data_IF_480920246111
#
_entry.id   IF_480920246111
#
_cell.length_a   1.000
_cell.length_b   1.000
_cell.length_c   1.000
_cell.angle_alpha   90.00
_cell.angle_beta   90.00
_cell.angle_gamma   90.00
#
_symmetry.space_group_name_H-M   'P 1'
#
loop_
_entity.id
_entity.type
_entity.pdbx_description
1 polymer ?
#
# COMPACT_ATOMS: atom_id res chain seq x y z
N UNK A 1 -5.19 23.28 -13.55
CA UNK A 1 -6.76 23.47 -13.21
C UNK A 1 -8.01 23.35 -14.32
N UNK A 2 -7.57 23.50 -15.75
CA UNK A 2 -8.30 23.04 -16.50
C UNK A 2 -8.90 21.55 -16.17
N UNK A 3 -7.92 20.47 -16.23
CA UNK A 3 -8.16 18.57 -16.31
C UNK A 3 -9.04 18.30 -14.73
N UNK A 4 -8.92 19.69 -13.72
CA UNK A 4 -9.99 19.14 -12.45
C UNK A 4 -11.33 19.47 -12.79
N UNK A 5 -11.19 21.19 -13.02
CA UNK A 5 -12.40 21.05 -14.20
C UNK A 5 -12.95 20.55 -15.03
N UNK A 6 -12.51 19.79 -16.04
CA UNK A 6 -13.05 18.57 -16.57
C UNK A 6 -13.53 17.36 -15.34
N UNK A 7 -12.83 16.86 -14.64
CA UNK A 7 -13.08 16.06 -13.96
C UNK A 7 -14.92 16.28 -12.68
N UNK A 8 -14.55 17.88 -12.30
CA UNK A 8 -15.67 18.31 -11.52
C UNK A 8 -16.98 18.08 -12.71
N UNK A 9 -16.97 18.52 -13.83
CA UNK A 9 -18.11 18.78 -14.80
C UNK A 9 -18.47 17.57 -14.83
N UNK A 10 -17.60 16.41 -15.27
CA UNK A 10 -17.96 15.28 -15.34
C UNK A 10 -19.13 14.46 -13.82
N UNK A 11 -18.07 14.63 -12.97
CA UNK A 11 -18.94 14.56 -11.36
C UNK A 11 -20.25 14.92 -11.53
N UNK A 12 -20.40 16.35 -11.68
CA UNK A 12 -21.68 16.98 -11.74
C UNK A 12 -22.92 16.65 -12.42
N UNK A 13 -22.44 16.41 -13.72
CA UNK A 13 -23.08 15.82 -14.80
C UNK A 13 -23.63 14.38 -14.56
N UNK A 14 -22.88 13.37 -13.54
CA UNK A 14 -23.39 11.94 -13.38
C UNK A 14 -23.90 11.96 -11.93
N UNK A 15 -23.94 13.03 -11.52
CA UNK A 15 -24.18 12.92 -10.15
C UNK A 15 -23.35 11.76 -9.28
N UNK A 16 -22.25 11.79 -9.51
CA UNK A 16 -21.47 10.91 -8.90
C UNK A 16 -20.67 12.13 -7.72
N UNK A 17 -20.09 10.28 -6.18
CA UNK A 17 -19.03 11.50 -5.22
C UNK A 17 -17.57 11.40 -5.66
N UNK A 18 -16.95 11.94 -5.66
CA UNK A 18 -15.63 12.23 -6.43
C UNK A 18 -15.22 12.32 -4.43
N UNK A 19 -14.35 11.27 -4.07
CA UNK A 19 -13.46 11.54 -3.68
C UNK A 19 -12.20 12.01 -3.85
N UNK A 20 -10.88 13.16 -3.66
CA UNK A 20 -9.64 13.71 -4.26
C UNK A 20 -9.20 13.56 -3.08
N UNK A 21 -7.41 11.80 -3.19
CA UNK A 21 -7.07 11.83 -2.14
C UNK A 21 -5.82 13.23 -2.17
N UNK A 22 -5.19 13.30 -1.29
CA UNK A 22 -4.01 14.03 -0.92
C UNK A 22 -3.77 15.42 -1.99
N UNK A 23 -5.49 16.12 -1.49
CA UNK A 23 -5.46 17.08 -2.32
C UNK A 23 -4.78 18.36 -2.05
N UNK A 24 -4.03 18.47 -0.90
CA UNK A 24 -3.18 19.26 -0.34
C UNK A 24 -1.40 19.14 -1.33
N UNK A 25 -1.21 18.52 -2.06
CA UNK A 25 -0.14 18.17 -2.98
C UNK A 25 -0.37 18.86 -3.90
N UNK A 26 -1.49 19.91 -4.27
CA UNK A 26 -1.91 20.94 -5.58
C UNK A 26 -1.19 21.63 -5.50
N UNK A 27 -0.38 22.80 -6.25
CA UNK A 27 0.05 24.08 -6.11
C UNK A 27 -0.80 24.57 -5.98
N UNK A 28 -0.56 25.46 -5.26
CA UNK A 28 -1.38 26.64 -4.39
C UNK A 28 -2.45 27.54 -5.36
N UNK A 29 -1.63 28.13 -6.49
CA UNK A 29 -2.10 29.16 -7.91
C UNK A 29 -3.07 28.23 -8.23
N UNK A 30 -3.11 26.83 -8.46
CA UNK A 30 -4.04 25.54 -9.03
C UNK A 30 -5.52 25.73 -7.89
N UNK A 31 -4.88 25.34 -6.55
CA UNK A 31 -5.80 25.90 -5.59
C UNK A 31 -7.02 26.83 -5.84
N UNK A 32 -6.53 28.21 -5.97
CA UNK A 32 -7.11 29.82 -5.75
C UNK A 32 -8.14 29.61 -7.18
N UNK A 33 -7.62 28.51 -8.22
CA UNK A 33 -8.73 28.45 -9.32
C UNK A 33 -10.12 27.19 -9.49
N UNK A 34 -9.60 26.50 -8.72
CA UNK A 34 -10.04 25.24 -7.89
C UNK A 34 -11.22 25.60 -7.07
N UNK A 35 -11.20 26.23 -6.34
CA UNK A 35 -11.97 26.95 -5.21
C UNK A 35 -13.03 27.72 -5.51
N UNK A 36 -12.78 28.70 -7.31
CA UNK A 36 -13.61 29.20 -8.11
C UNK A 36 -14.81 28.12 -8.27
N UNK A 37 -14.27 27.09 -9.20
CA UNK A 37 -14.89 26.36 -9.60
C UNK A 37 -15.87 25.25 -8.65
N UNK A 38 -15.58 25.18 -7.73
CA UNK A 38 -16.22 24.53 -6.35
C UNK A 38 -17.35 25.74 -5.82
N UNK A 39 -17.05 26.77 -6.01
CA UNK A 39 -17.79 27.80 -5.50
C UNK A 39 -18.96 28.15 -6.45
N UNK A 40 -18.93 27.84 -7.86
CA UNK A 40 -20.14 28.07 -8.94
C UNK A 40 -21.03 26.53 -8.60
N UNK A 41 -20.38 25.39 -8.45
CA UNK A 41 -21.01 24.20 -8.34
C UNK A 41 -22.07 24.26 -6.72
N UNK A 42 -21.29 24.65 -5.71
CA UNK A 42 -21.73 24.70 -4.43
C UNK A 42 -23.29 25.59 -4.74
N UNK A 43 -22.81 26.77 -5.05
CA UNK A 43 -24.08 27.67 -5.40
C UNK A 43 -24.99 27.46 -6.17
N UNK A 44 -24.58 26.40 -7.56
CA UNK A 44 -25.75 25.96 -8.35
C UNK A 44 -26.40 24.93 -7.64
N UNK A 45 -26.12 24.43 -6.40
CA UNK A 45 -26.88 23.17 -5.72
C UNK A 45 -27.86 23.90 -4.76
N UNK A 46 -27.10 25.08 -4.20
CA UNK A 46 -27.99 25.39 -2.99
C UNK A 46 -28.69 26.75 -3.75
N UNK A 47 -29.13 26.81 -5.12
CA UNK A 47 -29.81 27.69 -5.92
C UNK A 47 -30.89 25.90 -6.17
N UNK A 48 -30.52 25.41 -6.03
CA UNK A 48 -31.63 24.01 -6.55
C UNK A 48 -31.55 23.71 -8.45
N UNK A 49 -30.78 24.49 -8.97
CA UNK A 49 -30.76 24.69 -10.68
C UNK A 49 -30.71 23.79 -11.57
N UNK A 50 -31.47 22.78 -12.41
CA UNK A 50 -31.45 22.01 -13.22
C UNK A 50 -29.61 22.17 -14.33
N UNK A 51 -29.31 23.08 -14.62
CA UNK A 51 -28.17 23.72 -15.39
C UNK A 51 -28.03 25.16 -14.63
N UNK A 52 -26.59 24.83 -15.22
CA UNK A 52 -25.81 25.96 -15.05
C UNK A 52 -24.70 26.13 -15.49
N UNK A 53 -24.24 27.77 -15.56
CA UNK A 53 -22.88 27.81 -16.63
C UNK A 53 -21.99 27.89 -15.62
N UNK A 54 -20.90 26.44 -16.54
CA UNK A 54 -19.39 25.95 -15.25
C UNK A 54 -18.77 26.33 -16.53
N UNK A 55 -17.36 26.48 -16.27
CA UNK A 55 -16.23 27.06 -17.34
C UNK A 55 -16.55 27.53 -18.44
N UNK A 56 -17.41 28.11 -18.96
CA UNK A 56 -18.13 28.75 -20.13
C UNK A 56 -19.23 28.00 -20.71
N UNK A 57 -19.52 26.92 -20.41
CA UNK A 57 -20.61 25.61 -20.94
C UNK A 57 -21.53 25.80 -20.14
N UNK A 58 -22.50 25.90 -20.65
CA UNK A 58 -23.80 25.08 -19.83
C UNK A 58 -23.92 23.74 -19.30
N UNK A 59 -24.04 23.03 -18.49
CA UNK A 59 -23.97 21.75 -18.15
C UNK A 59 -25.16 21.71 -16.92
N UNK A 60 -25.57 20.41 -17.42
CA UNK A 60 -26.31 19.75 -15.88
C UNK A 60 -25.86 19.61 -15.08
N UNK A 61 -26.88 19.75 -14.09
CA UNK A 61 -26.64 19.69 -12.51
C UNK A 61 -27.41 18.36 -12.25
N UNK A 62 -26.76 16.80 -11.54
CA UNK A 62 -27.12 15.90 -10.91
C UNK A 62 -27.14 16.48 -9.56
N UNK A 63 -28.06 16.80 -8.53
CA UNK A 63 -28.20 17.49 -7.07
C UNK A 63 -27.35 15.95 -5.80
N UNK A 64 -27.06 14.70 -7.06
CA UNK A 64 -26.76 13.53 -5.99
C UNK A 64 -24.96 14.15 -5.85
N UNK A 65 -24.14 14.50 -6.81
CA UNK A 65 -22.92 15.02 -6.69
C UNK A 65 -22.60 15.48 -5.59
N UNK A 66 -21.44 14.57 -5.13
CA UNK A 66 -20.88 15.11 -4.01
C UNK A 66 -19.28 15.41 -4.03
N UNK A 67 -18.55 16.25 -3.50
CA UNK A 67 -16.92 16.07 -3.63
C UNK A 67 -16.32 16.20 -2.01
N UNK A 68 -15.52 15.46 -2.16
CA UNK A 68 -14.56 15.07 -0.52
C UNK A 68 -13.41 15.59 -1.30
N UNK A 69 -12.72 16.09 0.14
CA UNK A 69 -11.38 15.97 -0.21
C UNK A 69 -10.56 14.96 1.17
N UNK A 70 -9.58 14.55 0.99
CA UNK A 70 -8.70 14.05 2.15
C UNK A 70 -7.14 14.97 2.16
N UNK A 71 -6.85 15.12 2.93
CA UNK A 71 -5.41 16.06 2.96
C UNK A 71 -4.52 15.27 4.56
N UNK A 72 -3.00 14.95 4.53
CA UNK A 72 -2.49 14.74 5.46
C UNK A 72 -1.81 15.79 6.08
N UNK A 73 -2.14 16.79 6.90
CA UNK A 73 -0.93 18.11 7.50
C UNK A 73 0.11 17.24 8.07
N UNK A 74 0.89 18.44 7.72
CA UNK A 74 2.53 18.34 8.16
C UNK A 74 3.56 16.98 8.10
N UNK A 75 2.86 16.64 6.48
CA UNK A 75 4.24 15.74 5.49
C UNK A 75 4.97 16.64 4.76
N UNK A 76 6.08 16.21 4.32
CA UNK A 76 6.76 16.74 3.26
C UNK A 76 6.22 17.10 2.25
N UNK A 77 6.34 18.60 1.04
CA UNK A 77 5.53 18.12 -0.14
C UNK A 77 4.20 18.80 0.11
N UNK A 78 3.62 18.49 1.24
CA UNK A 78 2.09 19.51 1.31
C UNK A 78 2.22 20.75 1.47
N UNK A 79 1.27 21.05 0.98
CA UNK A 79 0.78 22.74 1.19
C UNK A 79 -0.53 22.83 2.31
N UNK A 80 -0.16 23.85 3.08
CA UNK A 80 -1.94 24.37 3.69
C UNK A 80 -2.68 24.74 2.00
N UNK A 81 -3.96 24.30 2.61
CA UNK A 81 -5.04 25.20 1.82
C UNK A 81 -5.27 26.17 1.79
N UNK A 82 -5.34 26.86 0.86
CA UNK A 82 -5.96 28.17 1.51
C UNK A 82 -7.25 28.35 1.52
N UNK A 83 -7.47 29.87 2.17
CA UNK A 83 -8.94 29.77 3.13
C UNK A 83 -9.44 30.00 2.48
N UNK A 84 -9.96 30.38 1.24
CA UNK A 84 -10.79 30.38 0.39
C UNK A 84 -10.79 29.17 0.24
N UNK A 85 -10.39 28.38 -0.04
CA UNK A 85 -10.65 26.54 -0.46
C UNK A 85 -11.24 26.01 1.10
N UNK A 86 -10.56 25.90 2.12
CA UNK A 86 -11.10 26.10 3.42
C UNK A 86 -12.84 26.54 3.73
N UNK A 87 -12.89 27.29 3.34
CA UNK A 87 -13.90 27.73 3.63
C UNK A 87 -15.52 27.40 2.87
N UNK A 88 -15.15 26.26 1.92
CA UNK A 88 -15.95 25.36 1.17
C UNK A 88 -15.87 24.35 1.89
N UNK A 89 -15.32 23.79 2.64
CA UNK A 89 -15.46 22.34 3.42
C UNK A 89 -15.71 22.42 4.79
N UNK A 90 -16.29 21.54 5.23
CA UNK A 90 -16.91 21.09 6.46
C UNK A 90 -15.42 20.51 7.22
N UNK A 91 -14.75 20.85 7.64
CA UNK A 91 -13.72 19.85 8.45
C UNK A 91 -13.47 18.35 9.04
N UNK A 92 -13.45 17.67 9.21
CA UNK A 92 -13.27 16.67 10.10
C UNK A 92 -12.12 16.21 10.49
N UNK A 93 -11.94 15.83 11.47
CA UNK A 93 -10.75 15.59 12.21
C UNK A 93 -10.77 13.65 12.80
N UNK A 94 -9.86 13.02 11.51
CA UNK A 94 -9.44 11.80 12.22
C UNK A 94 -7.99 11.31 13.05
N UNK A 95 -7.95 11.62 14.25
CA UNK A 95 -6.78 11.70 14.94
C UNK A 95 -6.34 10.23 15.16
N UNK A 96 -6.98 9.38 15.89
CA UNK A 96 -6.40 8.02 16.22
C UNK A 96 -7.81 7.60 16.00
N UNK A 97 -7.77 6.12 15.82
CA UNK A 97 -9.20 5.22 15.81
C UNK A 97 -8.40 4.19 16.39
N UNK A 98 -9.89 3.43 17.28
CA UNK A 98 -9.68 2.48 18.09
C UNK A 98 -9.27 1.10 17.78
N UNK A 99 -7.98 0.99 17.52
CA UNK A 99 -7.39 -0.39 17.45
C UNK A 99 -7.92 -2.10 17.80
N UNK A 100 -8.36 -1.49 18.90
CA UNK A 100 -8.76 -3.03 19.53
C UNK A 100 -9.93 -3.37 19.10
N UNK A 101 -11.14 -2.35 18.68
CA UNK A 101 -12.22 -2.14 18.39
C UNK A 101 -12.35 -2.69 16.95
N UNK A 102 -11.34 -2.56 16.22
CA UNK A 102 -11.32 -3.17 14.44
C UNK A 102 -10.66 -4.06 14.59
N UNK A 103 -9.50 -4.55 15.47
CA UNK A 103 -9.21 -6.05 16.14
C UNK A 103 -10.46 -6.98 16.12
N UNK A 104 -11.34 -6.30 17.01
CA UNK A 104 -12.39 -7.30 17.72
C UNK A 104 -13.25 -7.77 16.33
N UNK A 105 -13.76 -6.66 15.78
CA UNK A 105 -14.83 -6.69 14.53
C UNK A 105 -14.17 -7.78 13.71
N UNK A 106 -13.02 -7.32 13.41
CA UNK A 106 -12.24 -7.80 12.30
C UNK A 106 -11.99 -9.73 12.44
N UNK A 107 -11.86 -10.26 13.88
CA UNK A 107 -11.08 -11.28 14.11
C UNK A 107 -12.53 -11.97 14.43
N UNK A 108 -13.70 -11.37 14.94
CA UNK A 108 -14.87 -11.61 14.97
C UNK A 108 -15.31 -12.47 13.42
N UNK A 109 -15.28 -11.31 12.18
CA UNK A 109 -16.10 -11.63 10.58
C UNK A 109 -14.66 -12.50 10.26
N UNK A 110 -13.73 -13.03 10.94
CA UNK A 110 -13.21 -14.14 10.15
C UNK A 110 -13.66 -15.61 10.75
N UNK A 111 -14.23 -15.38 11.79
CA UNK A 111 -14.68 -16.73 12.54
C UNK A 111 -14.16 -17.12 14.25
N UNK A 112 -13.40 -15.87 14.46
CA UNK A 112 -12.74 -16.43 15.74
C UNK A 112 -13.84 -16.26 16.69
N UNK A 113 -13.76 -17.54 18.25
CA UNK A 113 -14.58 -17.47 18.68
C UNK A 113 -14.08 -16.83 20.04
N UNK A 114 -12.65 -16.80 19.98
CA UNK A 114 -11.78 -15.95 21.53
C UNK A 114 -11.16 -14.82 21.22
N UNK A 115 -12.15 -14.00 19.68
CA UNK A 115 -11.70 -12.64 18.58
C UNK A 115 -11.53 -11.34 19.84
N UNK A 116 -12.17 -11.58 21.21
CA UNK A 116 -12.03 -10.12 22.40
C UNK A 116 -11.05 -10.91 23.18
N UNK A 117 -10.05 -12.05 23.29
CA UNK A 117 -8.88 -11.96 24.31
C UNK A 117 -7.80 -11.44 23.41
N UNK A 118 -8.05 -11.86 21.86
CA UNK A 118 -7.49 -12.07 20.73
C UNK A 118 -6.97 -10.71 20.14
N UNK A 119 -7.80 -9.73 20.23
CA UNK A 119 -7.89 -8.54 19.47
C UNK A 119 -6.70 -7.78 21.03
N UNK A 120 -7.18 -8.11 22.30
CA UNK A 120 -6.69 -6.94 23.41
C UNK A 120 -5.06 -7.34 22.93
N UNK A 121 -4.77 -8.75 23.25
CA UNK A 121 -3.19 -9.45 23.07
C UNK A 121 -2.60 -8.84 21.75
N UNK A 122 -3.17 -8.66 20.91
CA UNK A 122 -2.42 -8.21 19.64
C UNK A 122 -1.78 -6.59 19.60
N UNK A 123 -3.04 -5.64 20.27
CA UNK A 123 -3.06 -4.45 20.49
C UNK A 123 -1.91 -3.98 21.98
N UNK A 124 -1.71 -4.47 22.58
CA UNK A 124 -1.03 -4.65 23.92
C UNK A 124 0.53 -5.15 22.99
N UNK A 125 0.74 -6.65 22.16
CA UNK A 125 2.30 -6.36 21.56
C UNK A 125 2.42 -5.43 20.70
N UNK A 126 1.59 -4.77 20.05
CA UNK A 126 2.12 -3.58 19.12
C UNK A 126 2.20 -2.24 20.07
N UNK A 127 1.29 -2.23 21.14
CA UNK A 127 1.95 -0.95 22.05
C UNK A 127 3.73 -1.27 22.46
N UNK A 128 3.62 -2.18 23.00
CA UNK A 128 4.76 -2.76 23.80
C UNK A 128 5.85 -2.73 22.75
N UNK A 129 6.02 -3.22 21.41
CA UNK A 129 6.61 -3.38 20.49
C UNK A 129 6.98 -2.38 19.83
N UNK A 130 6.19 -0.82 20.14
CA UNK A 130 6.44 0.08 19.46
C UNK A 130 7.31 1.41 20.71
N UNK A 131 7.16 0.53 21.98
CA UNK A 131 8.02 0.99 23.26
C UNK A 131 9.41 0.77 24.01
N UNK A 132 9.26 -0.58 23.63
CA UNK A 132 10.49 -1.00 23.67
C UNK A 132 11.57 -1.86 22.53
N UNK A 133 10.81 -1.88 20.82
CA UNK A 133 11.89 -1.75 20.19
C UNK A 133 12.85 -0.95 19.68
N UNK A 134 13.69 -0.59 19.24
CA UNK A 134 14.77 0.33 18.66
C UNK A 134 13.79 1.19 17.86
N UNK A 135 14.17 2.36 17.55
CA UNK A 135 13.06 3.37 16.99
C UNK A 135 13.54 3.32 15.28
N UNK A 136 13.21 2.45 14.62
CA UNK A 136 13.48 2.64 12.87
C UNK A 136 12.44 2.84 12.30
N UNK A 137 13.13 3.92 10.98
CA UNK A 137 12.38 4.44 10.14
C UNK A 137 11.44 3.68 9.50
N UNK A 138 11.67 2.47 9.76
CA UNK A 138 11.15 1.61 8.39
C UNK A 138 9.75 0.80 9.81
N UNK A 139 9.59 1.18 10.73
CA UNK A 139 8.78 0.19 11.44
C UNK A 139 7.54 0.97 11.35
N UNK A 140 6.16 0.20 10.82
CA UNK A 140 4.99 0.72 10.98
C UNK A 140 4.09 -0.25 11.99
N UNK A 141 3.80 0.49 12.97
CA UNK A 141 2.79 0.05 13.79
C UNK A 141 1.26 0.76 13.47
N UNK A 142 1.16 1.50 12.60
CA UNK A 142 0.05 1.65 12.26
C UNK A 142 -1.27 0.76 12.10
N UNK A 143 -2.54 1.29 11.50
CA UNK A 143 -3.42 0.55 11.41
C UNK A 143 -3.30 -0.12 9.54
N UNK A 144 -2.83 0.50 9.01
CA UNK A 144 -2.34 -0.66 7.74
C UNK A 144 -1.48 -2.01 7.91
N UNK A 145 -0.43 -1.79 8.93
CA UNK A 145 0.08 -3.05 9.22
C UNK A 145 -0.41 -3.60 10.29
N UNK A 146 -1.61 -3.48 11.04
CA UNK A 146 -2.34 -4.39 12.20
C UNK A 146 -3.46 -4.65 10.96
N UNK A 147 -3.88 -4.07 9.72
CA UNK A 147 -4.97 -4.71 8.71
C UNK A 147 -4.50 -5.78 7.94
N UNK A 148 -3.34 -5.63 7.35
CA UNK A 148 -2.40 -6.37 7.16
C UNK A 148 -2.21 -8.56 7.93
N UNK A 149 -1.84 -8.06 9.07
CA UNK A 149 -2.18 -8.96 9.58
C UNK A 149 -3.44 -9.89 10.22
N UNK A 150 -4.39 -9.00 10.18
CA UNK A 150 -5.53 -9.30 10.84
C UNK A 150 -6.06 -10.16 9.67
N UNK A 151 -5.67 -9.89 8.03
CA UNK A 151 -5.79 -10.58 6.73
C UNK A 151 -5.35 -11.57 6.69
N UNK A 152 -4.16 -12.05 7.44
CA UNK A 152 -3.35 -12.87 7.09
C UNK A 152 -3.78 -14.19 8.42
N UNK A 153 -4.22 -13.63 9.09
CA UNK A 153 -4.65 -14.37 10.38
C UNK A 153 -6.12 -15.07 9.61
N UNK A 154 -7.24 -14.29 8.91
CA UNK A 154 -8.13 -14.97 8.60
C UNK A 154 -7.80 -15.72 7.82
N UNK A 155 -7.05 -15.62 6.99
CA UNK A 155 -6.71 -16.52 5.49
C UNK A 155 -6.07 -18.26 6.50
N UNK A 156 -5.00 -17.78 7.27
CA UNK A 156 -4.52 -19.30 8.09
C UNK A 156 -5.84 -19.62 8.57
N UNK A 157 -6.38 -18.98 9.44
CA UNK A 157 -7.76 -19.79 10.26
C UNK A 157 -8.36 -20.53 9.10
N UNK A 158 -9.06 -20.45 7.89
CA UNK A 158 -9.66 -20.66 7.15
C UNK A 158 -8.69 -22.00 6.43
N UNK A 159 -7.47 -21.91 6.23
CA UNK A 159 -6.61 -23.01 5.85
C UNK A 159 -6.63 -24.20 6.76
N UNK A 160 -6.73 -23.73 8.13
CA UNK A 160 -6.36 -24.59 9.39
C UNK A 160 -7.12 -24.45 10.45
N UNK A 161 -8.06 -25.10 10.19
CA UNK A 161 -9.86 -25.03 10.86
C UNK A 161 -9.20 -25.83 12.26
N UNK A 162 -8.36 -26.55 12.35
CA UNK A 162 -7.74 -27.77 13.71
C UNK A 162 -6.76 -27.33 14.82
N UNK A 163 -6.00 -25.90 13.66
CA UNK A 163 -5.11 -25.00 14.99
C UNK A 163 -5.96 -24.16 15.74
N UNK A 164 -5.00 -23.82 17.40
CA UNK A 164 -6.11 -23.53 17.85
C UNK A 164 -5.70 -21.81 17.62
N UNK A 165 -6.77 -20.93 17.94
CA UNK A 165 -7.12 -19.65 17.40
C UNK A 165 -5.66 -18.56 17.83
N UNK A 166 -5.57 -18.97 19.16
CA UNK A 166 -4.14 -18.54 19.73
C UNK A 166 -2.82 -18.16 19.08
N UNK A 167 -2.55 -19.65 18.34
CA UNK A 167 -1.50 -20.23 17.46
C UNK A 167 -1.44 -19.29 16.10
N UNK A 168 -2.87 -19.61 15.55
CA UNK A 168 -2.82 -18.90 14.48
C UNK A 168 -2.37 -17.63 14.67
N UNK A 169 -2.63 -16.67 15.74
CA UNK A 169 -2.56 -15.29 15.70
C UNK A 169 -1.42 -15.14 15.85
N UNK A 170 -1.03 -15.99 16.83
CA UNK A 170 1.04 -15.79 17.45
C UNK A 170 1.56 -15.28 16.16
N UNK A 171 1.12 -16.72 15.13
CA UNK A 171 2.10 -17.12 13.65
C UNK A 171 2.17 -15.84 12.78
N UNK A 172 0.34 -15.48 12.86
CA UNK A 172 0.46 -14.12 11.43
C UNK A 172 1.68 -13.51 12.12
N UNK A 173 1.39 -12.90 13.36
CA UNK A 173 2.02 -11.66 14.45
C UNK A 173 3.55 -11.80 14.26
N UNK A 174 4.14 -13.13 14.14
CA UNK A 174 5.46 -13.49 14.03
C UNK A 174 5.76 -13.16 12.67
N UNK A 175 5.13 -13.79 11.46
CA UNK A 175 5.36 -14.12 10.45
C UNK A 175 5.46 -13.05 9.44
N UNK A 176 4.65 -11.82 9.81
CA UNK A 176 4.53 -10.66 9.12
C UNK A 176 5.32 -9.73 9.84
N UNK A 177 5.60 -9.45 11.04
CA UNK A 177 6.58 -8.76 11.59
C UNK A 177 8.05 -9.05 11.20
N UNK A 178 8.46 -10.36 11.38
CA UNK A 178 9.98 -10.47 11.83
C UNK A 178 10.48 -10.22 10.65
N UNK A 179 11.09 -10.52 8.92
CA UNK A 179 10.88 -9.91 7.76
C UNK A 179 11.77 -8.69 8.05
N UNK A 180 10.86 -7.44 8.98
CA UNK A 180 10.98 -6.07 8.96
C UNK A 180 12.09 -5.60 10.37
N UNK A 181 12.24 -6.80 10.79
CA UNK A 181 13.37 -6.53 11.83
C UNK A 181 14.95 -6.34 11.58
N UNK A 182 15.17 -5.25 12.44
CA UNK A 182 16.51 -5.25 12.63
C UNK A 182 16.75 -6.87 13.50
N UNK A 183 18.39 -7.28 12.87
CA UNK A 183 18.59 -8.73 13.71
C UNK A 183 18.29 -8.19 14.92
N UNK A 184 18.90 -7.50 15.82
CA UNK A 184 19.07 -6.72 17.40
C UNK A 184 17.47 -7.29 18.14
N UNK A 185 16.20 -6.22 16.84
CA UNK A 185 15.41 -6.22 17.53
C UNK A 185 14.51 -7.72 17.63
N UNK A 186 14.77 -8.67 16.97
CA UNK A 186 14.10 -9.75 16.27
C UNK A 186 13.80 -10.53 17.56
N UNK A 187 14.96 -10.93 18.96
CA UNK A 187 15.09 -11.43 19.75
C UNK A 187 13.70 -11.05 21.16
N UNK A 188 14.10 -9.41 20.90
CA UNK A 188 13.31 -8.62 21.62
C UNK A 188 11.58 -8.83 21.51
N UNK A 189 11.46 -8.99 20.19
CA UNK A 189 10.02 -8.89 19.74
C UNK A 189 9.33 -10.48 20.16
N UNK A 190 10.24 -11.13 19.90
CA UNK A 190 10.24 -12.98 20.49
C UNK A 190 9.89 -13.44 21.58
N UNK A 191 10.51 -12.47 22.59
CA UNK A 191 10.04 -12.11 24.17
C UNK A 191 8.62 -11.58 24.23
N UNK A 192 8.45 -10.96 23.48
CA UNK A 192 7.64 -10.24 24.00
C UNK A 192 6.39 -11.09 23.19
N UNK A 193 6.72 -11.80 22.09
CA UNK A 193 5.57 -12.41 22.03
C UNK A 193 5.15 -14.16 22.90
N UNK A 194 6.29 -14.48 23.53
CA UNK A 194 6.86 -15.73 24.27
C UNK A 194 5.93 -15.16 25.54
N UNK A 195 6.02 -14.32 26.05
CA UNK A 195 5.55 -13.08 27.38
C UNK A 195 3.62 -13.31 26.85
N UNK A 196 3.57 -12.73 25.61
CA UNK A 196 1.46 -12.66 25.50
C UNK A 196 0.84 -14.11 25.32
N UNK A 197 2.18 -14.82 24.40
CA UNK A 197 1.74 -16.41 24.21
C UNK A 197 2.04 -17.39 24.82
N UNK A 198 1.99 -17.80 26.42
CA UNK A 198 2.96 -18.03 26.99
C UNK A 198 2.55 -19.95 26.30
N UNK A 199 3.87 -20.82 26.61
CA UNK A 199 3.59 -22.07 26.58
C UNK A 199 2.84 -22.33 24.77
N UNK A 200 3.30 -21.99 24.16
CA UNK A 200 2.42 -22.09 22.43
C UNK A 200 3.96 -22.23 21.67
N UNK A 201 4.65 -23.42 21.15
CA UNK A 201 5.51 -23.35 20.35
C UNK A 201 4.88 -23.35 18.50
N UNK A 202 5.11 -22.09 18.22
CA UNK A 202 4.91 -21.86 16.65
C UNK A 202 5.90 -22.84 16.04
N UNK A 203 5.62 -24.42 15.16
CA UNK A 203 6.37 -24.30 14.37
C UNK A 203 6.24 -23.63 12.96
N UNK A 204 7.60 -23.43 12.37
CA UNK A 204 7.10 -22.93 10.83
C UNK A 204 6.69 -22.97 10.00
N UNK A 205 5.57 -23.29 9.35
CA UNK A 205 5.61 -23.59 7.91
C UNK A 205 6.61 -23.66 6.76
N UNK A 206 6.74 -24.93 6.94
CA UNK A 206 7.82 -25.10 5.31
C UNK A 206 6.87 -24.35 3.93
N UNK A 207 7.57 -24.12 2.60
CA UNK A 207 7.16 -24.06 1.42
C UNK A 207 7.99 -25.63 0.89
N UNK A 208 8.40 -26.74 1.27
CA UNK A 208 9.66 -27.49 0.43
C UNK A 208 9.58 -27.46 -1.08
N UNK A 209 8.18 -27.35 -1.48
CA UNK A 209 8.32 -27.29 -3.15
C UNK A 209 9.09 -26.00 -3.39
N UNK A 210 8.79 -25.10 -2.82
CA UNK A 210 9.61 -23.59 -2.92
C UNK A 210 11.06 -23.42 -2.62
N UNK A 211 10.69 -23.99 -1.37
CA UNK A 211 12.57 -24.15 -0.93
C UNK A 211 13.39 -25.37 -1.89
N UNK A 212 13.27 -26.21 -2.19
CA UNK A 212 13.66 -26.90 -2.90
C UNK A 212 14.04 -26.19 -4.66
N UNK A 213 12.89 -25.53 -4.90
CA UNK A 213 13.17 -24.69 -6.35
C UNK A 213 14.10 -23.46 -5.61
N UNK A 214 14.45 -22.94 -4.79
CA UNK A 214 15.56 -21.72 -4.12
C UNK A 214 16.34 -21.64 -4.60
N UNK A 215 16.76 -23.21 -3.49
CA UNK A 215 18.39 -24.13 -3.54
C UNK A 215 18.65 -24.48 -4.94
N UNK A 216 17.69 -24.95 -5.83
CA UNK A 216 18.14 -25.01 -7.23
C UNK A 216 18.68 -24.02 -8.11
N UNK A 217 18.11 -23.09 -7.68
CA UNK A 217 18.38 -21.60 -8.83
C UNK A 217 19.20 -21.25 -7.88
N UNK A 218 19.90 -21.27 -6.65
CA UNK A 218 21.05 -20.86 -6.00
C UNK A 218 22.45 -21.90 -6.45
N UNK A 219 22.14 -23.06 -7.21
CA UNK A 219 23.08 -23.95 -7.20
C UNK A 219 23.24 -23.79 -9.14
N UNK A 220 22.07 -23.74 -9.53
CA UNK A 220 22.53 -23.58 -10.85
C UNK A 220 22.84 -21.81 -11.41
N UNK A 221 22.90 -21.12 -10.26
CA UNK A 221 23.35 -19.69 -10.30
C UNK A 221 25.16 -19.65 -9.96
N UNK A 222 25.86 -20.70 -9.77
CA UNK A 222 26.62 -20.71 -8.72
C UNK A 222 27.10 -20.10 -7.53
N UNK A 223 26.14 -19.48 -6.87
CA UNK A 223 26.02 -19.06 -5.42
C UNK A 223 26.04 -20.32 -4.06
N UNK A 224 26.80 -19.96 -3.65
CA UNK A 224 27.13 -20.80 -2.16
C UNK A 224 25.21 -20.76 -1.30
N UNK A 225 25.25 -22.21 -0.96
CA UNK A 225 23.73 -22.38 -0.60
C UNK A 225 24.44 -22.12 0.86
N UNK A 226 23.67 -20.73 1.85
CA UNK A 226 23.53 -19.95 2.69
C UNK A 226 21.61 -20.11 3.69
N UNK A 227 21.33 -20.72 4.23
CA UNK A 227 19.93 -21.08 5.09
C UNK A 227 19.69 -19.30 5.29
N UNK A 228 20.06 -18.62 5.50
CA UNK A 228 19.93 -17.15 5.97
C UNK A 228 19.68 -16.61 4.14
N UNK A 229 19.74 -16.89 3.87
CA UNK A 229 19.75 -16.57 2.19
C UNK A 229 18.76 -17.48 1.49
N UNK A 230 18.41 -17.84 1.52
CA UNK A 230 16.94 -19.45 0.95
C UNK A 230 15.75 -18.50 2.45
N UNK A 231 16.31 -18.36 3.29
CA UNK A 231 14.87 -17.68 4.59
C UNK A 231 14.57 -16.04 3.92
N UNK A 232 15.30 -15.34 3.46
CA UNK A 232 15.13 -13.96 2.93
C UNK A 232 14.45 -14.13 1.60
N UNK A 233 14.98 -14.97 0.91
CA UNK A 233 13.86 -15.28 -0.59
C UNK A 233 12.70 -15.88 -0.02
N UNK A 234 12.37 -16.88 0.84
CA UNK A 234 11.12 -17.07 1.57
C UNK A 234 10.10 -15.76 1.80
N UNK A 235 10.97 -15.13 3.21
CA UNK A 235 10.38 -14.17 3.71
C UNK A 235 9.74 -13.04 2.90
N UNK A 236 10.72 -12.79 1.57
CA UNK A 236 10.30 -11.86 0.21
C UNK A 236 8.79 -12.24 -0.21
N UNK A 237 8.86 -13.67 -0.56
CA UNK A 237 7.61 -14.38 -0.97
C UNK A 237 6.20 -13.88 -0.19
N UNK A 238 6.54 -14.61 1.07
CA UNK A 238 5.53 -14.58 1.87
C UNK A 238 5.27 -13.01 2.16
N UNK A 239 5.49 -11.68 1.92
CA UNK A 239 5.51 -10.80 2.37
C UNK A 239 5.11 -10.46 1.27
N UNK A 240 5.03 -10.60 -0.34
CA UNK A 240 4.56 -10.47 -1.49
C UNK A 240 2.99 -10.76 -1.45
N UNK A 241 2.93 -12.00 -1.27
CA UNK A 241 1.47 -12.39 -1.38
C UNK A 241 0.55 -11.68 -0.39
N UNK A 242 0.85 -11.17 0.55
CA UNK A 242 0.21 -10.14 1.70
C UNK A 242 -0.28 -8.90 1.16
N UNK A 243 0.53 -8.53 0.41
CA UNK A 243 0.93 -6.88 -0.24
C UNK A 243 1.33 -6.61 -1.71
N UNK A 244 0.52 -5.98 -2.62
CA UNK A 244 1.13 -5.33 -3.92
C UNK A 244 2.21 -4.93 -4.21
N UNK A 245 2.88 -4.24 -2.85
CA UNK A 245 4.15 -4.07 -3.29
C UNK A 245 4.93 -3.85 -2.07
N UNK A 246 6.70 -4.30 -2.27
CA UNK A 246 7.21 -4.51 -0.92
C UNK A 246 8.60 -3.85 -1.01
N UNK A 247 9.38 -3.32 -0.48
CA UNK A 247 10.60 -2.90 -0.41
C UNK A 247 11.43 -3.61 0.19
N UNK A 248 12.62 -3.80 -0.67
CA UNK A 248 13.77 -4.53 -0.23
C UNK A 248 14.80 -3.32 0.75
N UNK A 249 15.22 -3.40 1.47
CA UNK A 249 15.82 -2.50 2.44
C UNK A 249 17.78 -3.09 2.94
N UNK A 250 18.82 -3.02 2.51
CA UNK A 250 19.88 -3.13 2.89
C UNK A 250 20.86 -2.43 2.11
N UNK A 251 22.28 -2.69 2.74
CA UNK A 251 23.64 -1.93 2.25
C UNK A 251 23.98 -2.27 0.53
N UNK A 252 24.44 -1.51 -0.17
CA UNK A 252 25.35 -2.05 -1.30
C UNK A 252 26.00 -3.19 -0.97
N UNK A 253 26.13 -4.01 -1.77
CA UNK A 253 26.66 -5.26 -2.04
C UNK A 253 25.97 -6.67 -0.82
N UNK A 254 24.72 -5.71 -0.19
CA UNK A 254 23.83 -7.33 0.43
C UNK A 254 23.25 -7.92 0.27
N UNK A 255 23.13 -8.50 -0.91
CA UNK A 255 22.83 -9.75 -1.46
C UNK A 255 21.20 -9.42 -1.93
N UNK A 256 20.56 -8.44 -2.01
CA UNK A 256 19.40 -7.59 -2.31
C UNK A 256 18.60 -8.21 -3.86
N UNK A 257 19.75 -7.77 -4.33
CA UNK A 257 19.53 -8.28 -6.19
C UNK A 257 18.86 -9.74 -6.55
N UNK A 258 20.27 -10.15 -5.60
CA UNK A 258 20.08 -12.18 -6.09
C UNK A 258 18.90 -12.48 -5.28
N UNK A 259 18.53 -11.62 -4.04
CA UNK A 259 17.06 -12.58 -3.15
C UNK A 259 15.43 -12.52 -4.64
N UNK A 260 15.89 -11.22 -5.39
CA UNK A 260 14.04 -11.28 -6.04
C UNK A 260 15.09 -11.60 -7.14
N UNK A 261 15.93 -12.17 -8.01
CA UNK A 261 16.13 -12.87 -9.50
C UNK A 261 15.74 -13.91 -8.91
N UNK A 262 16.46 -14.55 -8.00
CA UNK A 262 16.32 -15.84 -7.12
C UNK A 262 14.54 -15.95 -6.93
N UNK A 263 14.06 -14.98 -6.36
CA UNK A 263 12.80 -15.01 -6.02
C UNK A 263 11.85 -15.51 -7.96
N UNK A 264 11.97 -14.84 -8.57
CA UNK A 264 11.83 -14.86 -9.91
C UNK A 264 12.08 -16.20 -10.84
N UNK A 265 13.27 -16.93 -10.75
CA UNK A 265 14.09 -17.96 -11.09
C UNK A 265 12.70 -19.11 -10.18
N UNK A 266 12.99 -18.75 -9.06
CA UNK A 266 11.95 -20.04 -8.04
C UNK A 266 10.58 -19.95 -8.99
N UNK A 267 9.95 -19.57 -8.96
CA UNK A 267 8.69 -19.21 -9.62
C UNK A 267 7.86 -19.55 -10.74
N UNK A 268 9.37 -19.49 -11.65
CA UNK A 268 9.63 -20.44 -13.27
C UNK A 268 10.13 -21.38 -13.01
N UNK A 269 10.55 -21.84 -11.83
CA UNK A 269 10.83 -23.70 -11.55
C UNK A 269 9.43 -24.18 -11.45
N UNK A 270 8.97 -23.48 -10.19
CA UNK A 270 7.80 -23.71 -10.15
C UNK A 270 6.27 -24.07 -11.42
N UNK A 271 6.81 -23.34 -12.46
CA UNK A 271 5.86 -23.65 -13.50
C UNK A 271 4.66 -22.43 -13.93
N UNK A 272 5.35 -21.34 -12.77
CA UNK A 272 4.96 -20.10 -13.21
C UNK A 272 5.68 -19.18 -13.53
N UNK A 273 5.54 -18.38 -15.26
CA UNK A 273 6.32 -18.13 -15.61
C UNK A 273 6.10 -16.10 -15.11
N UNK A 274 7.50 -15.81 -14.49
CA UNK A 274 7.64 -14.63 -13.22
C UNK A 274 8.47 -13.34 -14.87
N UNK A 275 8.13 -12.56 -15.01
CA UNK A 275 8.79 -11.76 -15.57
C UNK A 275 9.10 -10.43 -14.85
N UNK A 276 10.32 -9.37 -14.54
CA UNK A 276 10.54 -8.75 -13.95
C UNK A 276 10.72 -7.17 -15.09
N UNK A 277 9.97 -5.98 -15.19
CA UNK A 277 10.42 -4.74 -15.93
C UNK A 277 11.17 -3.89 -15.04
N UNK A 278 12.26 -3.73 -14.86
CA UNK A 278 13.09 -3.56 -13.63
C UNK A 278 13.54 -1.80 -14.76
N UNK A 279 13.14 -0.49 -13.50
CA UNK A 279 13.52 0.95 -13.91
C UNK A 279 13.69 1.44 -12.70
N UNK A 280 15.41 2.90 -13.47
CA UNK A 280 15.59 3.70 -12.20
C UNK A 280 14.68 4.84 -12.45
N UNK A 281 13.93 4.68 -11.18
CA UNK A 281 12.70 6.26 -11.60
C UNK A 281 13.49 7.34 -11.53
N UNK A 282 14.92 7.47 -10.79
CA UNK A 282 15.73 8.79 -10.81
C UNK A 282 16.38 8.94 -12.27
N UNK A 283 16.18 8.07 -13.23
CA UNK A 283 17.12 8.32 -14.33
C UNK A 283 16.50 8.98 -15.35
N UNK A 284 15.05 9.46 -15.09
CA UNK A 284 13.79 10.27 -15.96
C UNK A 284 13.68 11.16 -15.00
N UNK A 285 13.08 12.39 -15.58
CA UNK A 285 12.11 13.03 -14.86
C UNK A 285 10.57 12.94 -14.50
N UNK A 286 9.80 13.17 -13.64
CA UNK A 286 8.70 12.75 -13.08
C UNK A 286 7.94 12.43 -14.20
N UNK A 287 7.91 13.67 -15.38
CA UNK A 287 6.91 13.68 -16.75
C UNK A 287 7.47 12.86 -17.17
N UNK A 288 8.52 12.21 -17.84
CA UNK A 288 9.02 11.31 -18.54
C UNK A 288 8.35 10.06 -17.73
N UNK A 289 8.61 9.53 -16.56
CA UNK A 289 8.19 8.49 -16.03
C UNK A 289 6.54 8.15 -16.13
N UNK A 290 5.87 9.25 -15.74
CA UNK A 290 4.48 9.00 -15.63
C UNK A 290 3.57 9.61 -16.30
N UNK A 291 4.48 10.78 -17.34
CA UNK A 291 3.60 11.27 -18.33
C UNK A 291 3.06 12.12 -18.52
N UNK A 292 2.68 13.36 -19.48
CA UNK A 292 2.45 14.59 -19.42
C UNK A 292 1.12 14.89 -20.44
N UNK A 293 0.21 15.75 -19.82
CA UNK A 293 -0.47 16.12 -21.12
C UNK A 293 0.00 17.66 -21.71
N UNK A 294 -0.31 17.91 -22.93
CA UNK A 294 0.44 18.63 -23.94
C UNK A 294 -0.39 20.10 -23.22
N UNK A 295 0.36 21.30 -22.70
CA UNK A 295 -0.40 22.18 -22.73
C UNK A 295 -1.54 23.20 -23.54
N UNK A 296 -1.18 23.19 -25.01
CA UNK A 296 -1.39 23.60 -26.20
C UNK A 296 -2.02 22.81 -27.15
N UNK A 297 -1.64 21.48 -27.04
CA UNK A 297 -2.71 20.56 -27.67
C UNK A 297 -3.54 19.67 -26.78
N UNK A 298 -3.37 20.12 -25.75
CA UNK A 298 -4.48 18.46 -25.02
C UNK A 298 -4.05 17.19 -25.08
N UNK A 299 -2.96 16.99 -25.93
CA UNK A 299 -2.98 15.33 -26.80
C UNK A 299 -2.05 15.02 -24.91
N UNK A 300 -2.23 13.37 -25.13
CA UNK A 300 -1.36 12.82 -23.47
C UNK A 300 -0.42 11.86 -24.14
N UNK A 301 0.80 12.29 -23.53
CA UNK A 301 2.01 11.40 -23.84
C UNK A 301 2.05 10.56 -22.66
N UNK A 302 2.38 9.51 -23.23
CA UNK A 302 2.35 8.42 -22.04
C UNK A 302 3.93 8.24 -21.65
N UNK A 303 4.13 8.28 -20.24
CA UNK A 303 5.29 7.86 -19.74
C UNK A 303 5.93 6.51 -19.20
N UNK A 304 7.18 6.32 -19.40
CA UNK A 304 8.06 5.18 -18.74
C UNK A 304 7.17 4.19 -18.25
N UNK A 305 6.81 4.34 -16.95
CA UNK A 305 6.35 3.72 -16.04
C UNK A 305 4.53 3.47 -16.89
N UNK A 306 3.67 4.37 -17.21
CA UNK A 306 2.52 4.30 -17.69
C UNK A 306 2.82 2.95 -18.71
N UNK A 307 3.28 3.45 -19.58
CA UNK A 307 3.45 2.70 -20.83
C UNK A 307 4.00 0.79 -20.73
N UNK A 308 5.00 0.72 -19.65
CA UNK A 308 5.12 -0.51 -18.69
C UNK A 308 3.32 -1.23 -18.28
N UNK A 309 2.96 -0.02 -17.14
CA UNK A 309 2.29 -0.94 -16.49
C UNK A 309 0.48 -1.06 -17.27
N UNK A 310 1.00 -0.56 -18.59
CA UNK A 310 -0.25 -0.59 -19.91
C UNK A 310 0.02 -1.83 -20.66
N UNK A 311 1.33 -2.20 -20.90
CA UNK A 311 1.72 -3.31 -21.06
C UNK A 311 1.28 -4.48 -20.62
N UNK A 312 2.02 -4.72 -19.80
CA UNK A 312 1.77 -6.03 -18.24
C UNK A 312 0.48 -5.61 -17.92
N UNK A 313 -0.62 -5.24 -18.53
CA UNK A 313 -1.99 -5.55 -17.75
C UNK A 313 -2.98 -5.65 -18.89
N UNK A 314 -1.98 -6.28 -20.23
CA UNK A 314 -2.54 -6.33 -21.58
C UNK A 314 -3.31 -7.82 -21.36
N UNK A 315 -4.50 -8.39 -21.60
CA UNK A 315 -4.92 -9.61 -21.35
C UNK A 315 -4.00 -10.99 -22.03
N UNK A 316 -3.90 -11.65 -21.30
CA UNK A 316 -2.40 -12.55 -21.28
C UNK A 316 -3.74 -14.25 -21.57
N UNK A 317 -3.45 -15.32 -22.47
CA UNK A 317 -3.49 -16.41 -22.11
C UNK A 317 -3.14 -17.28 -21.16
N UNK A 318 -1.72 -17.21 -21.07
CA UNK A 318 -0.97 -17.59 -20.40
C UNK A 318 -1.11 -16.94 -18.71
N UNK A 319 -0.89 -17.87 -17.77
CA UNK A 319 -0.92 -17.79 -16.40
C UNK A 319 0.46 -17.30 -16.15
N UNK A 320 0.67 -16.26 -15.74
CA UNK A 320 2.41 -15.53 -15.48
C UNK A 320 2.27 -14.25 -14.65
N UNK A 321 3.53 -14.08 -13.72
CA UNK A 321 3.35 -13.48 -12.79
C UNK A 321 4.32 -12.22 -13.42
N UNK A 322 3.75 -10.89 -13.15
CA UNK A 322 4.40 -9.61 -13.87
C UNK A 322 4.99 -8.92 -12.06
N UNK A 323 6.41 -8.79 -12.25
CA UNK A 323 6.51 -7.43 -10.69
C UNK A 323 7.23 -6.26 -12.07
N UNK A 324 6.77 -5.19 -11.18
CA UNK A 324 7.63 -3.67 -11.60
C UNK A 324 9.05 -3.48 -10.55
N UNK A 325 10.30 -3.69 -11.06
CA UNK A 325 10.89 -3.57 -10.06
C UNK A 325 11.72 -1.81 -10.29
N UNK A 326 11.85 -1.22 -9.27
CA UNK A 326 11.76 0.25 -9.09
C UNK A 326 13.23 0.08 -8.29
N UNK A 327 14.34 -0.08 -9.26
CA UNK A 327 15.72 -0.07 -8.74
C UNK A 327 16.15 1.40 -8.93
N UNK A 328 16.52 2.33 -7.61
CA UNK A 328 16.76 3.21 -7.36
C UNK A 328 16.47 4.23 -6.13
N UNK A 329 16.94 5.36 -5.86
CA UNK A 329 16.61 5.98 -4.25
C UNK A 329 15.04 6.31 -4.41
N UNK A 330 14.99 6.50 -3.12
CA UNK A 330 13.17 6.56 -3.22
C UNK A 330 13.37 7.99 -2.30
N UNK A 331 12.43 8.94 -3.78
CA UNK A 331 11.94 10.39 -2.71
C UNK A 331 10.36 10.23 -3.27
N UNK A 332 9.96 11.63 -2.46
CA UNK A 332 9.07 11.82 -1.98
C UNK A 332 8.22 12.30 -3.61
N UNK A 333 8.90 12.88 -4.49
CA UNK A 333 8.26 13.65 -5.54
C UNK A 333 7.69 12.73 -6.70
N UNK A 334 8.70 10.87 -6.66
CA UNK A 334 8.25 9.85 -7.57
C UNK A 334 7.00 8.94 -6.63
N UNK A 335 7.48 8.50 -5.56
CA UNK A 335 6.81 7.26 -5.03
C UNK A 335 5.65 7.32 -4.70
N UNK A 336 4.87 9.04 -4.58
CA UNK A 336 3.76 9.17 -4.00
C UNK A 336 2.68 9.68 -5.02
N UNK A 337 3.21 9.50 -6.14
CA UNK A 337 1.94 9.66 -7.38
C UNK A 337 1.73 8.06 -8.02
#
# INVERSE_FOLDING_TARGET
FKTIGTNLAGLVQCGAWGCFDEFNRIDVSVLSVISSQLQTIRNALVLGVKKFIFEGAEIDLDPKVGVFITMNPGYAGRTELPESVKALFRPVVCVVPDFEVICLISLISDGFLQAKLLAKKMTVLYKLAKEQLSKQYHYDWGLRALNAVLRIAGVLKRSSLDIPENLVLMRALRDMNCPKFVFEDVPLFLGLIRDLFPGMDCPRVGYPDFNTAVETSFTKNGYVLLPEQVDKVVQLYETMMTRHSTMLVGPTGGGKTVVINTLKDAQTIMKLPTKISILNPKACTVIELYGTLDPATRDWTDGLLSNIFREMNKPTTKEERHYILFDGDVDALWIEN
#
